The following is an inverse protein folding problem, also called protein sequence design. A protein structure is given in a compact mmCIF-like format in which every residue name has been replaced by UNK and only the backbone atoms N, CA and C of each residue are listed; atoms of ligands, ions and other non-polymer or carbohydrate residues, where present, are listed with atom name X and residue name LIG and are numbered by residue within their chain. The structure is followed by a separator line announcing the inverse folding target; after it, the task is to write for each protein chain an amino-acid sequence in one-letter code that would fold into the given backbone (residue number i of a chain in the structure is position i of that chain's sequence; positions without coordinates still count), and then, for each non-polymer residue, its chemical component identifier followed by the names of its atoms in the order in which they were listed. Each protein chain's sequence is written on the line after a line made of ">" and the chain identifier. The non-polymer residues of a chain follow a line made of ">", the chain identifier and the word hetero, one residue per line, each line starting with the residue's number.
data_IF_656241521204
#
_entry.id   IF_656241521204
#
_cell.length_a   1.000
_cell.length_b   1.000
_cell.length_c   1.000
_cell.angle_alpha   90.00
_cell.angle_beta   90.00
_cell.angle_gamma   90.00
#
_symmetry.space_group_name_H-M   'P 1'
#
loop_
_entity.id
_entity.type
_entity.pdbx_description
1 polymer ?
#
# COMPACT_ATOMS: atom_id res chain seq x y z
N UNK A 1 -55.92 -53.36 -4.10
CA UNK A 1 -55.00 -52.45 -3.23
C UNK A 1 -54.62 -51.98 -4.47
N UNK A 2 -55.15 -50.40 -4.74
CA UNK A 2 -55.07 -49.26 -5.27
C UNK A 2 -54.15 -47.95 -4.68
N UNK A 3 -53.23 -48.09 -4.92
CA UNK A 3 -52.63 -46.34 -4.58
C UNK A 3 -53.13 -45.53 -4.37
N UNK A 4 -53.98 -44.53 -4.03
CA UNK A 4 -53.95 -43.21 -4.25
C UNK A 4 -52.99 -42.06 -3.95
N UNK A 5 -52.63 -41.74 -5.17
CA UNK A 5 -51.29 -41.23 -5.01
C UNK A 5 -51.74 -39.65 -5.09
N UNK A 6 -51.35 -38.98 -3.54
CA UNK A 6 -51.72 -37.78 -3.52
C UNK A 6 -50.87 -36.80 -3.99
N UNK A 7 -51.66 -35.92 -5.29
CA UNK A 7 -50.86 -34.89 -5.65
C UNK A 7 -50.31 -34.04 -4.60
N UNK A 8 -49.08 -33.45 -4.79
CA UNK A 8 -48.78 -31.98 -3.74
C UNK A 8 -48.89 -30.95 -4.75
N UNK A 9 -50.04 -29.84 -4.06
CA UNK A 9 -50.20 -28.90 -5.08
C UNK A 9 -48.60 -28.12 -5.30
N UNK A 10 -48.03 -27.93 -5.79
CA UNK A 10 -47.17 -26.96 -6.42
C UNK A 10 -47.57 -25.53 -6.20
N UNK A 11 -47.65 -24.74 -5.51
CA UNK A 11 -48.28 -23.62 -5.24
C UNK A 11 -46.99 -22.42 -5.89
N UNK A 12 -47.52 -22.34 -6.99
CA UNK A 12 -46.88 -21.19 -8.24
C UNK A 12 -47.54 -20.15 -8.06
N UNK A 13 -47.22 -19.44 -6.84
CA UNK A 13 -48.08 -17.82 -6.32
C UNK A 13 -47.42 -16.85 -7.48
N UNK A 14 -48.15 -16.71 -8.42
CA UNK A 14 -47.80 -15.58 -9.23
C UNK A 14 -48.02 -14.33 -8.56
N UNK A 15 -47.00 -13.38 -8.08
CA UNK A 15 -46.23 -12.00 -7.52
C UNK A 15 -47.30 -11.45 -7.84
N UNK A 16 -48.39 -10.51 -7.48
CA UNK A 16 -49.33 -9.63 -7.93
C UNK A 16 -48.47 -8.34 -7.77
N UNK A 17 -49.06 -7.46 -8.99
CA UNK A 17 -47.46 -6.37 -8.85
C UNK A 17 -47.40 -5.41 -8.02
N UNK A 18 -48.02 -5.11 -7.08
CA UNK A 18 -48.09 -4.17 -5.55
C UNK A 18 -46.88 -4.75 -4.98
N UNK A 19 -46.80 -6.41 -4.50
CA UNK A 19 -45.95 -7.44 -4.12
C UNK A 19 -44.68 -7.28 -5.00
N UNK A 20 -44.51 -7.32 -5.86
CA UNK A 20 -43.41 -6.79 -7.00
C UNK A 20 -42.61 -5.32 -6.55
N UNK A 21 -43.39 -4.49 -6.32
CA UNK A 21 -43.42 -3.06 -6.03
C UNK A 21 -41.91 -2.85 -4.49
N UNK A 22 -43.11 -3.85 -4.07
CA UNK A 22 -42.73 -3.71 -2.49
C UNK A 22 -40.97 -4.27 -2.64
N UNK A 23 -41.00 -5.53 -2.78
CA UNK A 23 -40.00 -6.45 -2.97
C UNK A 23 -38.80 -5.62 -3.68
N UNK A 24 -39.11 -5.24 -4.57
CA UNK A 24 -38.29 -4.11 -5.41
C UNK A 24 -37.74 -3.09 -5.03
N UNK A 25 -38.42 -2.40 -4.16
CA UNK A 25 -37.99 -1.47 -3.25
C UNK A 25 -37.38 -1.35 -2.02
N UNK A 26 -37.85 -2.69 -1.40
CA UNK A 26 -36.68 -3.24 -0.27
C UNK A 26 -35.40 -3.62 -0.78
N UNK A 27 -35.27 -4.05 -1.99
CA UNK A 27 -33.83 -4.75 -2.60
C UNK A 27 -33.13 -3.24 -2.83
N UNK A 28 -33.82 -2.14 -3.54
CA UNK A 28 -32.96 -1.10 -3.56
C UNK A 28 -32.47 -0.54 -2.47
N UNK A 29 -33.43 -0.50 -1.06
CA UNK A 29 -33.05 0.01 -0.42
C UNK A 29 -31.93 -0.96 0.14
N UNK A 30 -31.77 -1.86 0.05
CA UNK A 30 -30.87 -2.83 0.94
C UNK A 30 -29.52 -2.91 0.13
N UNK A 31 -29.08 -2.86 -1.18
CA UNK A 31 -28.42 -2.58 -2.21
C UNK A 31 -27.72 -1.02 -1.71
N UNK A 32 -28.85 -0.04 -1.59
CA UNK A 32 -28.20 1.15 -1.18
C UNK A 32 -27.75 1.12 0.15
N UNK A 33 -27.63 0.23 0.89
CA UNK A 33 -26.87 0.04 2.12
C UNK A 33 -26.01 -0.57 2.29
N UNK A 34 -25.94 -1.77 1.47
CA UNK A 34 -24.76 -2.97 1.38
C UNK A 34 -23.27 -2.17 0.71
N UNK A 35 -23.69 -1.59 -0.48
CA UNK A 35 -22.78 -1.46 -1.09
C UNK A 35 -21.34 -0.38 -0.58
N UNK A 36 -22.11 0.76 -0.19
CA UNK A 36 -21.39 2.01 0.94
C UNK A 36 -20.54 1.08 1.40
N UNK A 37 -21.38 0.20 2.45
CA UNK A 37 -20.32 -0.41 3.79
C UNK A 37 -19.20 -1.50 2.70
N UNK A 38 -19.61 -2.40 2.17
CA UNK A 38 -18.62 -3.08 0.84
C UNK A 38 -17.19 -2.61 0.73
N UNK A 39 -17.51 -1.37 0.13
CA UNK A 39 -16.74 -0.24 -0.38
C UNK A 39 -15.65 0.39 0.98
N UNK A 40 -16.10 0.50 1.94
CA UNK A 40 -15.74 1.07 3.06
C UNK A 40 -14.65 -0.23 4.10
N UNK A 41 -14.97 -1.50 3.53
CA UNK A 41 -14.41 -3.36 4.14
C UNK A 41 -13.61 -2.74 3.15
N UNK A 42 -13.31 -2.78 2.04
CA UNK A 42 -12.47 -2.71 0.76
C UNK A 42 -11.25 -2.11 1.27
N UNK A 43 -11.19 -0.91 1.63
CA UNK A 43 -10.16 0.06 1.96
C UNK A 43 -9.76 -0.58 3.59
N UNK A 44 -10.57 -1.10 4.71
CA UNK A 44 -9.35 -1.64 5.75
C UNK A 44 -8.79 -2.49 4.98
N UNK A 45 -9.47 -3.58 4.18
CA UNK A 45 -8.70 -5.03 3.38
C UNK A 45 -7.47 -4.50 2.86
N UNK A 46 -7.31 -2.85 2.40
CA UNK A 46 -6.41 -2.62 1.18
C UNK A 46 -4.86 -2.42 2.31
N UNK A 47 -5.90 -1.53 3.54
CA UNK A 47 -4.80 -1.45 4.32
C UNK A 47 -4.07 -2.24 5.13
N UNK A 48 -4.67 -3.66 5.32
CA UNK A 48 -4.15 -4.78 6.52
C UNK A 48 -3.43 -5.07 5.37
N UNK A 49 -3.75 -5.51 3.86
CA UNK A 49 -2.54 -5.65 3.01
C UNK A 49 -1.50 -5.17 2.92
N UNK A 50 -1.80 -3.63 3.04
CA UNK A 50 -0.52 -2.44 2.56
C UNK A 50 0.83 -2.88 3.86
N UNK A 51 0.40 -2.97 5.25
CA UNK A 51 0.65 -3.12 6.09
C UNK A 51 1.57 -4.59 6.33
N UNK A 52 1.11 -5.66 5.92
CA UNK A 52 1.67 -7.03 5.80
C UNK A 52 2.96 -6.86 4.61
N UNK A 53 2.51 -6.65 3.74
CA UNK A 53 3.24 -6.08 2.15
C UNK A 53 4.51 -5.12 3.30
N UNK A 54 4.40 -3.64 3.69
CA UNK A 54 5.05 -2.66 4.33
C UNK A 54 6.34 -3.58 5.82
N UNK A 55 5.49 -4.35 6.10
CA UNK A 55 6.26 -5.43 6.81
C UNK A 55 7.53 -6.73 6.31
N UNK A 56 7.02 -6.68 5.15
CA UNK A 56 7.95 -7.74 4.15
C UNK A 56 8.93 -6.62 3.65
N UNK A 57 9.27 -5.97 3.17
CA UNK A 57 9.68 -5.03 2.70
C UNK A 57 10.69 -4.59 4.00
N UNK A 58 10.15 -4.45 5.10
CA UNK A 58 10.99 -3.94 6.35
C UNK A 58 11.84 -5.24 6.54
N UNK A 59 11.10 -6.33 6.25
CA UNK A 59 12.54 -7.57 6.73
C UNK A 59 13.79 -7.51 5.90
N UNK A 60 13.47 -6.82 4.62
CA UNK A 60 14.33 -6.88 3.25
C UNK A 60 15.25 -5.95 3.33
N UNK A 61 14.69 -4.66 4.13
CA UNK A 61 15.39 -3.78 4.51
C UNK A 61 16.41 -3.59 5.82
N UNK A 62 16.00 -4.67 6.67
CA UNK A 62 17.13 -5.22 7.85
C UNK A 62 17.83 -6.38 6.66
N UNK A 63 17.88 -7.03 5.66
CA UNK A 63 19.22 -7.49 5.24
C UNK A 63 19.95 -6.93 4.94
N UNK A 64 19.60 -6.05 3.98
CA UNK A 64 19.97 -5.02 3.03
C UNK A 64 21.44 -3.88 3.69
N UNK A 65 20.45 -3.43 4.98
CA UNK A 65 21.38 -3.08 5.78
C UNK A 65 22.49 -3.44 6.75
N UNK A 66 21.90 -4.97 6.74
CA UNK A 66 23.43 -6.15 7.48
C UNK A 66 24.55 -6.49 6.29
N UNK A 67 24.24 -6.04 5.05
CA UNK A 67 24.67 -6.49 3.96
C UNK A 67 25.84 -5.37 3.80
N UNK A 68 25.08 -3.99 3.74
CA UNK A 68 25.74 -2.74 3.13
C UNK A 68 25.44 -1.65 4.09
N UNK A 69 25.04 -1.77 5.23
CA UNK A 69 25.41 -0.99 6.46
C UNK A 69 24.56 0.42 6.42
N UNK A 70 23.69 0.55 5.03
CA UNK A 70 22.63 1.32 5.43
C UNK A 70 21.75 0.87 4.10
N UNK A 71 20.46 1.51 3.96
CA UNK A 71 19.45 1.32 3.73
C UNK A 71 19.90 1.55 1.78
N UNK A 72 18.64 0.89 1.06
CA UNK A 72 19.21 1.40 -0.34
C UNK A 72 18.62 2.60 -0.32
N UNK A 73 19.84 2.98 -1.61
CA UNK A 73 19.68 4.89 -1.88
C UNK A 73 20.80 4.26 -3.62
N UNK A 74 20.83 5.83 -3.93
CA UNK A 74 21.54 6.06 -5.54
C UNK A 74 23.42 5.47 -5.17
N UNK A 75 23.72 5.57 -3.65
CA UNK A 75 25.07 5.12 -3.67
C UNK A 75 25.43 3.53 -3.60
N UNK A 76 24.47 2.86 -3.30
CA UNK A 76 24.36 1.41 -2.97
C UNK A 76 24.18 0.81 -4.42
N UNK A 77 23.61 1.32 -5.55
CA UNK A 77 23.23 1.28 -6.65
C UNK A 77 24.30 0.19 -7.29
N UNK A 78 25.36 0.90 -7.32
CA UNK A 78 26.78 -0.29 -8.41
C UNK A 78 27.47 -0.79 -7.24
N UNK A 79 27.37 -1.17 -5.72
CA UNK A 79 27.74 -2.35 -5.08
C UNK A 79 26.68 -3.37 -4.82
N UNK A 80 25.36 -3.40 -5.09
CA UNK A 80 24.63 -4.04 -5.05
C UNK A 80 24.73 -4.69 -6.54
N UNK A 81 24.80 -4.20 -7.85
CA UNK A 81 24.60 -4.66 -9.35
C UNK A 81 26.52 -5.67 -8.82
N UNK A 82 27.23 -5.12 -7.85
CA UNK A 82 28.60 -5.88 -8.12
C UNK A 82 28.11 -7.21 -7.87
N UNK A 83 27.52 -7.35 -6.22
CA UNK A 83 27.48 -7.69 -5.63
C UNK A 83 26.87 -9.25 -6.21
N UNK A 84 25.79 -8.89 -5.84
CA UNK A 84 24.38 -9.74 -6.79
C UNK A 84 24.72 -10.24 -8.26
N UNK A 85 25.83 -9.43 -9.08
CA UNK A 85 25.68 -10.20 -10.52
C UNK A 85 24.28 -9.51 -11.83
N UNK A 86 23.00 -8.27 -10.27
CA UNK A 86 22.36 -7.95 -11.03
C UNK A 86 22.49 -7.32 -12.14
N UNK A 87 21.40 -7.59 -13.81
CA UNK A 87 21.09 -6.78 -14.74
C UNK A 87 20.26 -5.82 -14.81
N UNK A 88 19.51 -5.62 -13.47
CA UNK A 88 18.42 -4.70 -13.14
C UNK A 88 18.87 -3.33 -13.49
N UNK A 89 17.98 -2.49 -13.67
CA UNK A 89 18.09 -0.80 -13.70
C UNK A 89 17.65 -0.74 -12.49
N UNK A 90 18.88 -0.14 -11.63
CA UNK A 90 18.67 0.84 -10.31
C UNK A 90 18.49 2.09 -11.06
N UNK A 91 18.64 2.51 -12.15
CA UNK A 91 18.46 3.81 -12.77
C UNK A 91 17.30 5.04 -12.49
N UNK A 92 17.45 6.42 -11.71
CA UNK A 92 16.19 7.12 -11.34
C UNK A 92 15.74 7.51 -10.07
N UNK A 93 15.04 8.45 -10.16
CA UNK A 93 14.60 9.04 -8.25
C UNK A 93 13.48 8.73 -8.57
N UNK A 94 13.02 7.14 -8.23
CA UNK A 94 11.91 6.79 -7.81
C UNK A 94 12.15 5.27 -7.04
N UNK A 95 11.15 5.21 -6.32
CA UNK A 95 10.62 4.04 -5.03
C UNK A 95 10.89 2.67 -5.84
N UNK A 96 10.51 2.72 -6.93
CA UNK A 96 10.52 1.38 -7.45
C UNK A 96 12.17 1.50 -8.23
N UNK A 97 13.41 2.14 -8.81
CA UNK A 97 14.43 1.66 -8.75
C UNK A 97 15.08 1.62 -7.64
N UNK A 98 14.73 2.22 -6.42
CA UNK A 98 15.49 1.84 -5.20
C UNK A 98 14.90 0.62 -4.53
N UNK A 99 13.65 -0.21 -5.00
CA UNK A 99 13.29 -1.09 -4.48
C UNK A 99 13.64 -2.59 -5.49
N UNK A 100 13.98 -2.27 -6.77
CA UNK A 100 14.99 -3.23 -7.39
C UNK A 100 16.26 -3.69 -7.17
N UNK A 101 16.68 -2.60 -6.17
CA UNK A 101 18.05 -3.18 -5.06
C UNK A 101 17.28 -4.21 -4.23
N UNK A 102 15.95 -4.06 -3.76
CA UNK A 102 15.63 -5.60 -2.74
C UNK A 102 15.21 -6.38 -3.50
N UNK A 103 14.94 -6.64 -5.13
CA UNK A 103 15.00 -7.53 -5.86
C UNK A 103 16.09 -7.87 -5.91
N UNK A 104 16.98 -7.47 -5.98
CA UNK A 104 18.38 -8.13 -6.78
C UNK A 104 19.28 -8.54 -5.67
N UNK A 105 18.65 -8.25 -4.21
CA UNK A 105 19.03 -9.07 -2.81
C UNK A 105 18.33 -10.46 -2.66
N UNK A 106 17.16 -10.16 -3.18
CA UNK A 106 16.31 -12.05 -2.94
C UNK A 106 14.85 -11.11 -3.29
N UNK A 107 14.30 -10.46 -3.27
CA UNK A 107 12.79 -9.81 -3.21
C UNK A 107 12.37 -10.69 -3.91
N UNK A 108 12.09 -11.67 -4.36
CA UNK A 108 11.62 -12.38 -5.41
C UNK A 108 9.70 -12.28 -5.70
N UNK A 109 9.29 -11.62 -4.33
CA UNK A 109 7.90 -11.58 -5.29
C UNK A 109 7.98 -10.23 -5.47
N UNK A 110 6.94 -9.58 -6.32
CA UNK A 110 6.65 -7.95 -6.52
C UNK A 110 5.50 -7.43 -5.42
N UNK A 111 4.53 -8.64 -5.33
CA UNK A 111 2.98 -8.02 -4.95
C UNK A 111 3.50 -7.57 -3.25
N UNK A 112 4.46 -7.79 -2.87
CA UNK A 112 5.02 -6.85 -1.49
C UNK A 112 5.44 -5.49 -1.58
N UNK A 113 5.35 -4.99 -3.06
CA UNK A 113 5.60 -3.33 -3.21
C UNK A 113 4.40 -3.37 -3.68
N UNK A 114 3.79 -3.94 -3.97
CA UNK A 114 2.31 -3.02 -4.25
C UNK A 114 1.54 -3.06 -3.00
N UNK A 115 1.12 -1.95 -3.32
CA UNK A 115 -1.16 -1.33 -2.60
C UNK A 115 -1.75 -0.87 -3.22
N UNK A 116 -2.78 -0.27 -2.66
CA UNK A 116 -3.93 0.22 -3.25
C UNK A 116 -3.25 2.09 -3.56
N UNK A 117 -3.09 2.76 -4.41
CA UNK A 117 -2.71 3.93 -4.86
C UNK A 117 -3.87 4.78 -5.30
N UNK A 118 -3.71 6.31 -5.32
CA UNK A 118 -4.75 6.55 -5.97
C UNK A 118 -4.46 7.19 -7.24
N UNK A 119 -3.17 7.18 -7.24
CA UNK A 119 -3.26 7.22 -8.66
C UNK A 119 -3.03 6.47 -9.96
N UNK A 120 -3.88 4.91 -9.36
CA UNK A 120 -3.56 3.72 -9.81
C UNK A 120 -2.14 2.85 -9.90
N UNK A 121 -2.15 2.32 -9.29
CA UNK A 121 -1.58 1.15 -8.98
C UNK A 121 -1.96 0.01 -9.70
N UNK A 122 -1.32 -0.91 -10.25
CA UNK A 122 -1.48 -2.21 -10.64
C UNK A 122 -0.96 -3.07 -10.06
N UNK A 123 -1.60 -4.58 -10.31
CA UNK A 123 -1.37 -5.55 -9.19
C UNK A 123 -0.26 -6.18 -10.27
N UNK A 124 1.05 -6.39 -9.41
CA UNK A 124 2.19 -6.67 -10.18
C UNK A 124 1.90 -8.40 -11.26
N UNK A 125 2.39 -8.64 -12.00
CA UNK A 125 2.42 -9.11 -12.69
C UNK A 125 3.65 -10.69 -12.71
N UNK A 126 4.58 -11.00 -11.49
CA UNK A 126 5.40 -11.47 -11.07
C UNK A 126 6.34 -11.66 -11.82
N UNK A 127 6.95 -10.97 -12.95
CA UNK A 127 8.17 -10.78 -13.62
C UNK A 127 9.25 -10.00 -13.59
N UNK A 128 10.14 -10.53 -12.20
CA UNK A 128 11.36 -9.64 -11.60
C UNK A 128 12.36 -9.78 -13.07
N UNK A 129 12.28 -10.31 -13.72
CA UNK A 129 13.26 -9.91 -15.05
C UNK A 129 13.85 -8.22 -15.42
N UNK A 130 15.26 -8.08 -15.88
CA UNK A 130 15.14 -6.58 -16.15
C UNK A 130 14.85 -5.59 -16.84
N UNK A 131 13.49 -6.18 -17.52
CA UNK A 131 13.23 -5.20 -18.72
C UNK A 131 11.49 -5.00 -17.44
N UNK A 132 10.69 -5.95 -16.69
CA UNK A 132 9.84 -5.79 -16.45
C UNK A 132 9.95 -5.98 -14.55
N UNK A 133 11.03 -6.06 -13.96
CA UNK A 133 10.74 -5.97 -12.22
C UNK A 133 10.69 -4.26 -12.36
N UNK A 134 9.23 -4.67 -11.03
CA UNK A 134 8.77 -2.72 -10.43
C UNK A 134 8.54 -2.00 -11.89
N UNK A 135 7.80 -2.45 -12.61
CA UNK A 135 7.22 -1.40 -13.65
C UNK A 135 6.38 -0.53 -13.04
N UNK A 136 6.24 0.75 -14.10
CA UNK A 136 5.30 1.80 -13.32
C UNK A 136 3.77 1.35 -13.02
N UNK A 137 3.86 1.24 -11.97
CA UNK A 137 2.07 0.88 -10.96
C UNK A 137 2.21 -0.26 -10.06
N UNK A 138 2.96 -0.59 -10.29
CA UNK A 138 3.58 -2.14 -9.42
C UNK A 138 3.71 -1.94 -8.13
N UNK A 139 5.24 -0.52 -8.25
CA UNK A 139 4.78 -0.09 -6.68
C UNK A 139 3.94 0.99 -6.01
N UNK A 140 3.63 0.61 -5.15
CA UNK A 140 2.59 1.87 -4.25
C UNK A 140 3.17 2.98 -3.09
N UNK A 141 4.38 2.22 -2.56
CA UNK A 141 5.09 2.66 -1.42
C UNK A 141 6.18 4.13 -2.14
N UNK A 142 5.68 5.04 -1.42
CA UNK A 142 7.10 6.39 -1.42
C UNK A 142 7.90 5.74 -0.28
N UNK A 143 8.92 5.85 -0.55
CA UNK A 143 10.51 5.86 0.13
C UNK A 143 11.24 7.07 0.35
N UNK A 144 12.10 6.92 1.94
CA UNK A 144 12.81 7.74 2.12
C UNK A 144 14.26 7.58 2.00
N UNK A 145 14.60 8.71 1.06
CA UNK A 145 15.93 7.94 0.96
C UNK A 145 17.25 8.78 2.34
N UNK A 146 18.58 8.21 2.12
CA UNK A 146 19.87 8.56 2.60
C UNK A 146 19.51 8.41 4.18
N UNK A 147 18.62 7.04 4.31
CA UNK A 147 18.57 6.90 6.18
C UNK A 147 19.28 5.43 6.20
N UNK A 148 19.79 4.89 7.45
CA UNK A 148 19.81 3.81 8.08
C UNK A 148 19.43 3.22 9.22
N UNK A 149 19.64 1.95 9.75
CA UNK A 149 19.41 1.75 11.10
C UNK A 149 20.14 2.32 12.43
N UNK A 150 20.90 3.28 12.12
CA UNK A 150 21.80 4.02 13.40
C UNK A 150 21.13 5.55 13.27
N UNK A 151 19.84 5.47 12.21
CA UNK A 151 19.20 7.26 12.40
C UNK A 151 18.26 6.87 13.66
N UNK A 152 17.01 8.41 13.93
CA UNK A 152 15.84 8.35 14.98
C UNK A 152 15.33 7.19 14.63
N UNK A 153 14.80 6.32 15.67
CA UNK A 153 13.89 4.83 15.49
C UNK A 153 12.94 5.35 14.76
N UNK A 154 12.64 6.93 15.50
CA UNK A 154 11.20 7.26 14.66
C UNK A 154 10.49 7.96 13.48
N UNK A 155 11.97 8.14 12.50
CA UNK A 155 12.02 8.42 10.98
C UNK A 155 11.19 7.17 9.92
N UNK A 156 10.58 7.91 9.46
CA UNK A 156 9.94 7.28 8.48
C UNK A 156 10.37 6.78 7.10
N UNK A 157 10.87 5.54 6.61
CA UNK A 157 11.14 5.02 5.49
C UNK A 157 10.37 4.93 4.27
N UNK A 158 9.23 4.51 5.19
CA UNK A 158 8.38 3.94 3.44
C UNK A 158 6.99 4.55 3.88
N UNK A 159 6.30 4.98 2.89
CA UNK A 159 4.82 5.60 3.08
C UNK A 159 4.11 5.79 2.21
N UNK A 160 2.64 5.15 2.49
CA UNK A 160 1.49 5.35 1.35
C UNK A 160 0.00 5.50 1.67
N UNK A 161 -0.66 6.53 1.28
CA UNK A 161 -0.61 6.31 0.06
C UNK A 161 -0.75 7.61 -0.31
N UNK A 162 0.55 8.42 -0.50
CA UNK A 162 1.09 9.84 -0.86
C UNK A 162 0.45 10.28 -2.12
N UNK A 163 -0.06 11.51 -2.07
CA UNK A 163 -0.07 12.71 -3.60
C UNK A 163 1.16 12.61 -4.44
N UNK A 164 0.86 11.95 -5.65
CA UNK A 164 2.49 12.05 -6.28
C UNK A 164 2.69 13.72 -6.47
N UNK A 165 2.04 14.47 -6.54
CA UNK A 165 1.97 15.74 -7.14
C UNK A 165 2.39 16.87 -5.69
N UNK A 166 2.31 16.04 -4.46
CA UNK A 166 2.45 16.78 -3.01
C UNK A 166 3.54 15.85 -2.16
N UNK A 167 4.53 16.32 -2.19
CA UNK A 167 6.04 15.25 -1.80
C UNK A 167 5.55 14.67 -0.27
N UNK A 168 4.83 15.33 0.91
CA UNK A 168 4.43 15.57 1.69
C UNK A 168 2.60 15.26 2.01
N UNK A 169 1.88 14.89 1.47
CA UNK A 169 0.35 14.74 1.32
C UNK A 169 0.17 13.14 1.05
N UNK A 170 -0.67 13.15 1.47
CA UNK A 170 -1.25 11.27 1.54
C UNK A 170 -3.06 11.87 1.37
N UNK A 171 -3.06 10.56 0.40
CA UNK A 171 -4.54 10.62 0.03
C UNK A 171 -5.65 9.83 1.18
N UNK A 172 -6.70 10.44 1.72
CA UNK A 172 -7.50 10.09 2.90
C UNK A 172 -8.37 8.42 1.73
N UNK A 173 -8.89 8.63 0.78
CA UNK A 173 -9.65 7.76 0.23
C UNK A 173 -9.07 6.32 0.41
N UNK A 174 -8.17 5.85 -0.20
CA UNK A 174 -7.62 4.48 -0.65
C UNK A 174 -7.84 3.53 1.05
N UNK A 175 -7.37 4.25 2.38
CA UNK A 175 -7.40 3.57 3.61
C UNK A 175 -8.59 3.89 4.89
N UNK A 176 -9.29 4.60 4.30
CA UNK A 176 -10.61 5.28 5.31
C UNK A 176 -9.78 5.95 6.29
N UNK A 177 -9.11 7.15 5.86
CA UNK A 177 -8.22 8.42 6.74
C UNK A 177 -7.12 8.14 7.16
N UNK A 178 -6.25 6.74 6.50
CA UNK A 178 -5.20 6.48 7.29
C UNK A 178 -3.89 6.48 5.98
N UNK A 179 -2.24 6.95 6.62
CA UNK A 179 -1.49 6.53 5.94
C UNK A 179 -0.95 5.46 6.65
N UNK A 180 -0.14 4.43 6.05
CA UNK A 180 0.93 3.06 6.90
C UNK A 180 1.75 3.78 6.52
N UNK A 181 2.89 3.59 7.58
CA UNK A 181 4.24 3.95 7.86
C UNK A 181 5.27 2.97 8.00
N UNK A 182 6.37 2.84 7.21
CA UNK A 182 7.16 2.07 8.51
C UNK A 182 8.21 2.53 8.45
N UNK A 183 8.81 2.37 10.04
CA UNK A 183 9.99 3.49 10.98
C UNK A 183 11.03 2.59 10.82
N UNK A 184 12.14 3.50 11.14
CA UNK A 184 13.41 2.87 11.05
C UNK A 184 13.70 1.73 12.49
N UNK A 185 12.78 1.84 13.51
CA UNK A 185 12.22 0.50 14.67
C UNK A 185 11.76 -0.68 13.75
N UNK A 186 11.16 -0.71 12.48
CA UNK A 186 10.62 -1.67 12.06
C UNK A 186 9.10 -1.79 12.18
N UNK A 187 8.49 -0.99 12.70
CA UNK A 187 7.17 -0.81 13.32
C UNK A 187 6.35 0.08 11.89
N UNK A 188 5.15 -0.68 11.91
CA UNK A 188 4.46 -0.10 10.93
C UNK A 188 3.25 0.13 11.63
N UNK A 189 2.83 1.72 11.13
CA UNK A 189 1.92 2.34 12.43
C UNK A 189 0.97 2.98 10.69
N UNK A 190 -0.11 2.47 10.98
CA UNK A 190 -1.33 3.60 10.73
C UNK A 190 -2.34 4.78 11.08
N UNK A 191 -1.26 5.71 10.79
CA UNK A 191 -1.23 7.34 11.20
C UNK A 191 -2.47 7.53 10.59
N UNK A 192 -3.17 8.38 11.18
CA UNK A 192 -4.66 9.45 10.83
C UNK A 192 -3.98 10.42 9.88
N UNK A 193 -4.36 10.74 9.06
CA UNK A 193 -4.41 11.59 8.25
C UNK A 193 -5.48 13.13 8.65
N UNK A 194 -4.83 13.86 8.66
CA UNK A 194 -5.79 15.04 8.93
C UNK A 194 -6.31 15.97 7.82
N UNK A 195 -6.99 17.09 7.93
CA UNK A 195 -7.75 17.68 6.74
C UNK A 195 -6.95 18.19 5.53
N UNK A 196 -5.78 18.69 6.31
CA UNK A 196 -4.95 19.08 5.24
C UNK A 196 -3.74 17.99 4.57
N UNK A 197 -4.51 16.74 4.74
CA UNK A 197 -3.68 15.52 3.94
C UNK A 197 -2.11 15.04 4.45
N UNK A 198 -2.02 15.54 6.02
CA UNK A 198 -0.90 15.38 6.63
C UNK A 198 -1.35 14.13 7.01
N UNK A 199 0.07 13.13 6.92
CA UNK A 199 -0.39 12.05 8.31
C UNK A 199 0.19 12.74 9.43
N UNK A 200 -0.06 11.73 10.92
CA UNK A 200 0.05 12.38 12.16
C UNK A 200 0.80 11.40 12.72
N UNK A 201 1.97 12.27 13.54
CA UNK A 201 2.61 11.49 14.92
C UNK A 201 1.44 11.40 16.07
N UNK A 202 1.87 10.40 16.85
CA UNK A 202 1.01 11.04 18.23
C UNK A 202 1.13 12.01 19.15
N UNK A 203 2.03 12.72 18.54
CA UNK A 203 2.08 14.33 19.27
C UNK A 203 1.28 15.25 18.46
N UNK A 204 0.36 14.44 17.38
CA UNK A 204 0.03 15.28 16.10
C UNK A 204 0.93 16.28 15.16
N UNK A 205 2.01 16.10 15.59
CA UNK A 205 2.81 16.72 14.00
C UNK A 205 2.55 15.93 13.14
N UNK A 206 3.21 16.45 11.58
CA UNK A 206 3.23 15.50 10.40
C UNK A 206 4.38 14.61 10.81
N UNK A 207 4.13 13.27 10.13
CA UNK A 207 5.38 12.64 9.87
C UNK A 207 6.35 12.52 8.84
N UNK A 208 6.65 13.81 8.43
CA UNK A 208 7.66 14.29 7.90
C UNK A 208 7.75 15.73 7.89
N UNK A 209 7.46 16.41 9.20
CA UNK A 209 7.60 17.95 9.70
C UNK A 209 9.48 17.43 10.08
N UNK A 210 9.83 18.83 9.62
CA UNK A 210 10.88 19.19 9.79
C UNK A 210 11.17 20.24 10.81
N UNK A 211 12.24 20.42 11.99
CA UNK A 211 12.20 21.36 12.72
C UNK A 211 12.77 21.01 14.20
N UNK A 212 12.53 22.07 15.40
CA UNK A 212 13.00 21.53 16.66
C UNK A 212 11.86 20.64 17.07
N UNK A 213 12.01 19.49 18.14
CA UNK A 213 11.29 18.59 18.51
C UNK A 213 10.49 17.67 17.62
N UNK A 214 10.98 17.82 16.48
CA UNK A 214 10.21 16.52 15.48
C UNK A 214 11.87 15.30 15.20
N UNK A 215 10.98 14.91 14.76
CA UNK A 215 12.35 13.29 14.64
C UNK A 215 12.92 13.41 13.50
N UNK A 216 12.92 14.26 12.68
CA UNK A 216 13.80 14.58 11.72
C UNK A 216 14.67 16.26 12.27
N UNK A 217 14.28 17.21 13.22
CA UNK A 217 15.14 17.98 13.35
C UNK A 217 15.02 18.76 12.02
N UNK A 218 16.64 19.28 12.08
CA UNK A 218 16.77 20.12 11.20
C UNK A 218 17.13 19.73 9.79
N UNK A 219 16.89 18.67 9.62
CA UNK A 219 17.01 17.40 8.40
C UNK A 219 15.42 17.68 7.85
N UNK A 220 15.81 17.94 6.55
CA UNK A 220 14.61 17.71 5.41
C UNK A 220 14.63 16.13 4.93
N UNK A 221 13.30 14.98 4.90
CA UNK A 221 13.54 14.03 4.29
C UNK A 221 13.28 14.18 2.51
N UNK A 222 13.88 13.73 2.39
CA UNK A 222 14.06 13.36 1.02
C UNK A 222 13.03 12.27 0.53
N UNK A 223 12.33 12.21 -0.18
CA UNK A 223 11.03 11.35 -0.34
C UNK A 223 10.96 10.84 -2.13
N UNK A 224 11.08 9.80 -2.22
CA UNK A 224 11.14 9.45 -3.93
C UNK A 224 9.69 8.56 -3.42
N UNK A 225 8.75 8.71 -4.52
CA UNK A 225 7.75 8.48 -4.87
C UNK A 225 7.52 7.16 -5.71
N UNK A 226 6.41 7.17 -5.82
CA UNK A 226 6.89 5.81 -6.95
C UNK A 226 6.44 6.30 -8.70
N UNK A 227 6.27 4.91 -9.76
CA UNK A 227 5.88 5.72 -10.65
C UNK A 227 5.06 5.28 -11.22
N UNK A 228 4.11 5.68 -11.60
CA UNK A 228 2.46 5.49 -12.43
C UNK A 228 2.79 6.05 -14.18
N UNK A 229 1.06 5.30 -14.47
CA UNK A 229 1.42 5.80 -16.21
C UNK A 229 0.51 6.78 -16.74
#
# INVERSE_FOLDING_TARGET
>A
MEGEEKEVPTSNGRMTGPMAVVLGAVLILLVGVLVPYLKEQRKVVARTRGIGNCKQIGMYLIMFDQEFGKFPDEGTAAEVSRSTRSDLDFSGRSSNAIFRQLVAIGAENEMIFYCEHPEGSRRPDGRIDRDHALEPGETGFSYVVNLSFAGDPQRTILASPMVTSKKDRFDAEPYRGHAITLRIDGSVVASRIDESGRALEDDGKSIFESGPRTVWGEMMPEIWQPEFR
#
